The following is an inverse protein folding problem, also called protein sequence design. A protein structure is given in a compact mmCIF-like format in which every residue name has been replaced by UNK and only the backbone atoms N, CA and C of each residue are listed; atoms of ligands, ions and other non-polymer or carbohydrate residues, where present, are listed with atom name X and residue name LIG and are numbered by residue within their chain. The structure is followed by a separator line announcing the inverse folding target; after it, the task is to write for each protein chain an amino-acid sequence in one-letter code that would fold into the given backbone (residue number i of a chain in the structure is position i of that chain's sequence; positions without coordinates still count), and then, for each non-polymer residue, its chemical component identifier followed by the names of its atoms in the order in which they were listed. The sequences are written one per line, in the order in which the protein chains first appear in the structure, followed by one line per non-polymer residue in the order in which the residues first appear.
data_IF_971806221200
#
_entry.id   IF_971806221200
#
_cell.length_a   1.000
_cell.length_b   1.000
_cell.length_c   1.000
_cell.angle_alpha   90.00
_cell.angle_beta   90.00
_cell.angle_gamma   90.00
#
_symmetry.space_group_name_H-M   'P 1'
#
loop_
_entity.id
_entity.type
_entity.pdbx_description
1 polymer ?
#
# COMPACT_ATOMS: atom_id res chain seq x y z
N UNK A 1 -4.36 15.62 14.15
CA UNK A 1 -5.58 14.58 14.15
C UNK A 1 -5.50 13.48 13.01
N UNK A 2 -5.53 12.58 12.97
CA UNK A 2 -5.84 12.02 11.59
C UNK A 2 -7.46 12.49 10.64
N UNK A 3 -6.93 13.50 9.77
CA UNK A 3 -8.66 13.15 8.72
C UNK A 3 -8.36 12.34 7.51
N UNK A 4 -8.33 11.37 7.26
CA UNK A 4 -7.99 10.24 6.38
C UNK A 4 -7.94 9.14 6.53
N UNK A 5 -8.57 8.03 6.35
CA UNK A 5 -7.74 6.50 6.52
C UNK A 5 -7.78 5.56 4.90
N UNK A 6 -7.19 4.91 5.19
CA UNK A 6 -6.89 3.76 4.38
C UNK A 6 -6.30 2.91 4.53
N UNK A 7 -6.62 1.53 3.66
CA UNK A 7 -5.77 0.60 3.99
C UNK A 7 -4.59 -0.12 2.73
N UNK A 8 -3.66 -0.53 3.55
CA UNK A 8 -2.94 -1.02 1.95
C UNK A 8 -3.25 -2.25 1.64
N UNK A 9 -2.85 -2.45 0.66
CA UNK A 9 -3.85 -3.61 0.27
C UNK A 9 -2.75 -4.60 -1.47
N UNK A 10 -3.23 -5.46 -1.87
CA UNK A 10 -2.52 -6.18 -2.61
C UNK A 10 -3.90 -6.32 -4.13
N UNK A 11 -3.13 -5.93 -5.35
CA UNK A 11 -3.43 -6.00 -6.45
C UNK A 11 -3.43 -7.19 -7.43
N UNK A 12 -3.99 -7.29 -7.94
CA UNK A 12 -3.32 -8.87 -8.53
C UNK A 12 -4.52 -8.44 -10.10
N UNK A 13 -3.59 -8.94 -11.66
CA UNK A 13 -4.68 -9.46 -12.45
C UNK A 13 -5.17 -10.59 -11.95
N UNK A 14 -6.67 -10.52 -12.78
CA UNK A 14 -7.61 -11.59 -12.22
C UNK A 14 -7.36 -12.64 -13.23
N UNK A 15 -6.34 -12.98 -13.74
CA UNK A 15 -5.97 -13.97 -14.72
C UNK A 15 -5.33 -14.50 -13.84
N UNK A 16 -4.59 -14.54 -12.71
CA UNK A 16 -4.03 -15.56 -12.05
C UNK A 16 -4.78 -16.13 -10.91
N UNK A 17 -6.23 -16.05 -10.98
CA UNK A 17 -6.86 -17.17 -10.06
C UNK A 17 -6.66 -16.65 -8.35
N UNK A 18 -5.84 -16.09 -8.09
CA UNK A 18 -5.43 -15.73 -6.36
C UNK A 18 -6.71 -15.53 -6.05
N UNK A 19 -7.30 -16.10 -5.04
CA UNK A 19 -8.31 -15.92 -3.84
C UNK A 19 -8.15 -15.56 -2.62
N UNK A 20 -6.57 -15.83 -1.69
CA UNK A 20 -6.49 -15.18 -0.88
C UNK A 20 -4.45 -14.60 -0.49
N UNK A 21 -4.69 -14.40 0.30
CA UNK A 21 -2.98 -13.64 0.40
C UNK A 21 -2.11 -15.08 0.70
N UNK A 22 -2.66 -16.62 0.82
CA UNK A 22 -1.69 -17.73 1.04
C UNK A 22 -1.76 -17.77 -0.56
N UNK A 23 -1.94 -17.37 -1.41
CA UNK A 23 -1.56 -17.67 -2.71
C UNK A 23 -0.42 -16.75 -3.26
N UNK A 24 0.10 -15.53 -2.56
CA UNK A 24 1.66 -15.13 -2.62
C UNK A 24 2.72 -15.90 -1.94
N UNK A 25 2.47 -17.19 -2.02
CA UNK A 25 3.86 -18.47 -1.39
C UNK A 25 4.58 -18.24 -3.05
N UNK A 26 5.59 -17.86 -3.15
CA UNK A 26 6.46 -18.18 -4.15
C UNK A 26 6.23 -17.19 -5.18
N UNK A 27 5.47 -16.12 -4.49
CA UNK A 27 5.51 -14.99 -5.71
C UNK A 27 6.31 -13.90 -5.99
N UNK A 28 6.11 -12.69 -6.97
CA UNK A 28 6.72 -12.11 -7.01
C UNK A 28 5.85 -10.51 -6.96
N UNK A 29 5.97 -9.72 -5.54
CA UNK A 29 5.36 -9.19 -5.20
C UNK A 29 5.63 -7.44 -5.16
N UNK A 30 5.35 -6.61 -6.07
CA UNK A 30 6.14 -5.49 -6.31
C UNK A 30 5.08 -4.46 -5.17
N UNK A 31 6.44 -3.23 -4.88
CA UNK A 31 6.08 -2.33 -4.14
C UNK A 31 7.10 -1.06 -4.67
N UNK A 32 6.54 0.31 -4.65
CA UNK A 32 7.48 1.65 -4.43
C UNK A 32 8.57 1.64 -3.54
N UNK A 33 9.71 1.63 -3.94
CA UNK A 33 10.62 2.23 -2.77
C UNK A 33 10.06 3.26 -2.03
N UNK A 34 10.83 3.60 -0.91
CA UNK A 34 10.29 4.53 0.25
C UNK A 34 9.20 4.75 1.16
N UNK A 35 7.98 3.63 0.53
CA UNK A 35 6.79 3.82 0.75
C UNK A 35 6.87 2.82 2.21
N UNK A 36 5.59 2.78 3.09
CA UNK A 36 5.23 1.95 4.21
C UNK A 36 5.05 0.43 3.84
N UNK A 37 4.79 0.30 2.32
CA UNK A 37 4.48 -1.12 1.95
C UNK A 37 5.09 -2.26 1.90
N UNK A 38 6.74 -1.58 2.22
CA UNK A 38 7.54 -2.22 2.05
C UNK A 38 7.78 -3.75 3.80
N UNK A 39 7.71 -2.46 4.49
CA UNK A 39 8.05 -3.37 6.07
C UNK A 39 6.55 -3.80 6.53
N UNK A 40 5.23 -3.16 5.85
CA UNK A 40 3.87 -3.63 6.28
C UNK A 40 3.62 -5.19 5.25
N UNK A 41 4.02 -5.32 4.18
CA UNK A 41 4.05 -7.13 3.35
C UNK A 41 4.64 -7.24 4.05
N UNK A 42 6.11 -7.41 4.19
CA UNK A 42 6.89 -8.11 5.14
C UNK A 42 6.28 -8.65 6.34
N UNK A 43 5.96 -7.98 7.57
CA UNK A 43 5.65 -8.64 8.39
C UNK A 43 4.19 -9.29 8.75
N UNK A 44 3.27 -8.88 7.60
CA UNK A 44 1.77 -9.48 7.21
C UNK A 44 2.00 -10.44 6.72
N UNK A 45 2.87 -10.78 5.82
CA UNK A 45 3.64 -12.25 4.87
C UNK A 45 4.42 -13.07 5.97
N UNK A 46 5.17 -12.63 6.87
CA UNK A 46 5.55 -13.21 7.55
C UNK A 46 4.57 -13.84 8.73
N UNK A 47 3.52 -13.11 9.32
CA UNK A 47 2.38 -13.03 10.33
C UNK A 47 1.53 -14.39 9.84
N UNK A 48 0.89 -14.51 8.57
CA UNK A 48 0.46 -15.13 7.90
C UNK A 48 1.38 -17.01 7.48
N UNK A 49 2.73 -16.69 8.19
CA UNK A 49 3.27 -17.88 7.48
C UNK A 49 3.73 -17.84 6.07
N UNK A 50 3.53 -16.90 5.18
CA UNK A 50 3.98 -17.58 3.87
C UNK A 50 5.69 -16.85 3.56
N UNK A 51 6.35 -16.11 4.69
CA UNK A 51 7.88 -16.13 4.80
C UNK A 51 8.11 -16.31 5.82
N UNK A 52 9.11 -17.21 5.79
CA UNK A 52 10.19 -16.75 7.54
C UNK A 52 11.19 -15.33 7.81
N UNK A 53 11.62 -15.33 8.72
CA UNK A 53 12.72 -14.46 9.01
C UNK A 53 13.74 -14.36 8.30
N UNK A 54 14.18 -15.33 7.01
CA UNK A 54 15.38 -15.18 6.56
C UNK A 54 15.02 -14.67 4.61
N UNK A 55 16.35 -13.28 5.04
CA UNK A 55 16.55 -12.61 4.41
C UNK A 55 17.76 -13.47 3.11
N UNK A 56 16.99 -13.83 1.95
CA UNK A 56 18.31 -14.55 1.52
C UNK A 56 19.22 -13.47 0.38
N UNK A 57 18.62 -12.50 -0.13
CA UNK A 57 18.97 -11.58 -0.67
C UNK A 57 18.12 -10.08 -0.72
N UNK A 58 18.97 -8.84 -0.59
CA UNK A 58 18.24 -7.55 -0.32
C UNK A 58 19.77 -7.17 -1.50
N UNK A 59 18.68 -5.85 -1.99
CA UNK A 59 18.97 -5.03 -3.42
C UNK A 59 18.29 -3.58 -3.37
N UNK A 60 18.88 -2.72 -3.78
CA UNK A 60 17.89 -1.59 -4.10
C UNK A 60 16.70 -1.68 -4.90
N UNK A 61 17.07 -2.90 -5.34
CA UNK A 61 15.12 -3.42 -7.26
C UNK A 61 14.57 -4.51 -6.68
N UNK A 62 15.17 -5.29 -4.91
CA UNK A 62 14.46 -6.45 -4.91
C UNK A 62 15.10 -6.65 -3.37
N UNK A 63 14.01 -7.49 -2.66
CA UNK A 63 14.38 -8.47 -1.65
C UNK A 63 13.72 -9.70 -1.73
N UNK A 64 14.63 -10.43 -1.73
CA UNK A 64 14.33 -12.59 -1.83
C UNK A 64 14.17 -12.49 -0.60
N UNK A 65 12.69 -13.73 0.28
CA UNK A 65 12.61 -13.65 1.27
C UNK A 65 12.57 -15.09 0.94
N UNK A 66 13.09 -16.02 2.31
CA UNK A 66 12.27 -17.69 2.18
C UNK A 66 10.81 -17.76 1.83
N UNK A 67 10.42 -17.40 0.82
CA UNK A 67 8.67 -17.81 0.74
C UNK A 67 8.52 -16.63 -0.09
N UNK A 68 9.14 -15.64 -0.74
CA UNK A 68 8.48 -14.48 -1.33
C UNK A 68 9.43 -14.02 -2.23
N UNK A 69 9.16 -13.36 -3.10
CA UNK A 69 10.03 -12.06 -3.72
C UNK A 69 9.28 -11.23 -4.22
N UNK A 70 10.44 -9.98 -3.51
CA UNK A 70 10.06 -8.40 -3.75
C UNK A 70 10.24 -7.58 -4.41
N UNK A 71 9.73 -7.07 -5.86
CA UNK A 71 10.30 -6.24 -6.58
C UNK A 71 10.01 -4.92 -6.51
N UNK A 72 11.07 -4.09 -6.26
CA UNK A 72 10.68 -2.28 -5.71
C UNK A 72 10.96 -1.89 -6.54
N UNK A 73 10.24 -1.07 -7.03
CA UNK A 73 10.58 0.60 -8.03
C UNK A 73 10.27 1.64 -7.79
N UNK A 74 10.42 2.89 -8.39
CA UNK A 74 10.84 4.00 -7.86
C UNK A 74 9.54 4.65 -8.17
N UNK A 75 8.62 4.51 -8.79
CA UNK A 75 7.34 5.02 -9.11
C UNK A 75 6.02 4.28 -9.14
N UNK A 76 4.88 4.05 -9.16
CA UNK A 76 3.57 3.49 -9.24
C UNK A 76 3.22 3.25 -10.63
N UNK A 77 3.65 4.14 -11.36
CA UNK A 77 3.48 4.03 -13.02
C UNK A 77 4.30 2.66 -13.55
N UNK A 78 6.01 2.52 -12.51
CA UNK A 78 6.35 1.29 -12.83
C UNK A 78 5.58 0.03 -12.25
N UNK A 79 4.87 -0.24 -11.37
CA UNK A 79 4.35 -1.18 -11.00
C UNK A 79 3.30 -1.56 -11.76
N UNK A 80 2.48 -0.37 -12.39
CA UNK A 80 1.28 -0.55 -13.03
C UNK A 80 1.53 -1.53 -14.50
N UNK A 81 2.90 -1.17 -15.06
CA UNK A 81 3.48 -1.67 -16.37
C UNK A 81 3.95 -2.92 -15.93
N UNK A 82 4.74 -3.15 -14.69
CA UNK A 82 5.36 -4.69 -14.25
C UNK A 82 3.75 -5.69 -14.24
N UNK A 83 2.53 -5.45 -13.64
CA UNK A 83 1.91 -6.02 -13.14
C UNK A 83 1.16 -6.37 -14.57
N UNK A 84 1.18 -5.59 -15.58
CA UNK A 84 0.49 -5.83 -16.73
C UNK A 84 1.40 -6.70 -17.59
N UNK A 85 2.55 -6.57 -17.35
CA UNK A 85 3.67 -7.81 -18.56
C UNK A 85 3.61 -9.08 -17.63
N UNK A 86 2.94 -9.02 -16.34
CA UNK A 86 3.39 -10.32 -15.22
C UNK A 86 4.73 -10.61 -14.90
N UNK A 87 5.33 -8.80 -15.06
CA UNK A 87 6.68 -9.33 -14.11
C UNK A 87 6.49 -9.43 -13.15
N UNK A 88 5.64 -8.95 -12.29
CA UNK A 88 5.02 -9.03 -10.75
C UNK A 88 4.00 -9.80 -10.84
N UNK A 89 3.66 -10.25 -9.89
CA UNK A 89 2.43 -11.36 -9.55
C UNK A 89 1.05 -10.43 -9.05
N UNK A 90 1.93 -9.62 -8.07
CA UNK A 90 0.88 -8.84 -7.10
C UNK A 90 1.35 -7.56 -6.97
N UNK A 91 0.77 -6.53 -6.70
CA UNK A 91 1.49 -4.95 -6.16
C UNK A 91 0.81 -4.65 -5.32
N UNK A 92 1.61 -3.95 -4.06
CA UNK A 92 1.25 -3.96 -2.71
C UNK A 92 1.25 -2.30 -2.70
N UNK A 93 0.20 -1.76 -2.74
CA UNK A 93 0.13 -0.07 -2.28
C UNK A 93 -1.19 0.59 -1.22
N UNK A 94 -1.16 1.29 -1.58
CA UNK A 94 -2.40 1.77 -0.42
C UNK A 94 -3.21 2.21 -1.49
N UNK A 95 -4.78 1.84 -1.21
CA UNK A 95 -5.64 1.11 -2.01
C UNK A 95 -6.43 2.89 -2.63
N UNK A 96 -6.05 3.95 -2.37
CA UNK A 96 -6.80 5.01 -2.56
C UNK A 96 -5.53 5.65 -4.06
N UNK A 97 -4.50 4.68 -3.81
CA UNK A 97 -3.33 5.12 -5.22
C UNK A 97 -3.96 4.19 -5.77
N UNK A 98 -4.05 2.81 -5.42
CA UNK A 98 -4.73 1.53 -6.44
C UNK A 98 -6.09 1.80 -7.13
N UNK A 99 -6.63 2.69 -6.90
CA UNK A 99 -8.16 2.77 -7.62
C UNK A 99 -7.64 3.33 -8.76
N UNK A 100 -6.55 4.45 -9.02
CA UNK A 100 -5.74 4.74 -10.23
C UNK A 100 -5.97 4.06 -10.87
N UNK A 101 -4.95 2.96 -10.38
CA UNK A 101 -4.92 2.34 -11.74
C UNK A 101 -5.47 0.82 -11.40
N UNK A 102 -6.98 0.86 -11.29
CA UNK A 102 -8.21 -0.18 -11.37
C UNK A 102 -8.46 -0.03 -13.16
N UNK A 103 -8.71 -1.33 -13.26
CA UNK A 103 -9.34 -1.95 -14.71
C UNK A 103 -9.80 -2.99 -14.78
N UNK A 104 -11.03 -3.54 -15.69
CA UNK A 104 -11.55 -4.50 -15.86
C UNK A 104 -11.08 -6.01 -15.82
N UNK A 105 -9.70 -5.77 -15.32
CA UNK A 105 -8.91 -7.28 -15.57
C UNK A 105 -8.30 -7.37 -14.05
N UNK A 106 -8.24 -6.61 -13.42
CA UNK A 106 -7.98 -6.39 -12.08
C UNK A 106 -8.96 -6.38 -10.93
N UNK A 107 -8.39 -7.39 -9.61
CA UNK A 107 -9.00 -6.63 -8.82
C UNK A 107 -8.61 -7.24 -7.52
N UNK A 108 -8.81 -6.76 -6.07
CA UNK A 108 -8.10 -6.73 -4.69
C UNK A 108 -8.30 -8.10 -4.47
N UNK A 109 -7.37 -8.32 -3.46
CA UNK A 109 -7.26 -9.41 -3.03
C UNK A 109 -7.92 -8.95 -1.92
N UNK A 110 -9.10 -9.63 -1.17
CA UNK A 110 -10.12 -9.99 0.40
C UNK A 110 -8.68 -10.00 1.58
N UNK A 111 -8.08 -8.98 1.20
CA UNK A 111 -7.30 -9.06 2.83
C UNK A 111 -6.79 -7.73 2.80
N UNK A 112 -6.95 -6.82 3.86
CA UNK A 112 -6.04 -5.74 4.96
C UNK A 112 -4.61 -5.88 4.59
N UNK A 113 -3.80 -5.51 4.13
CA UNK A 113 -2.11 -6.12 4.92
C UNK A 113 -1.98 -4.76 5.93
N UNK A 114 -2.13 -3.58 5.70
CA UNK A 114 -2.47 -2.69 7.21
C UNK A 114 -3.04 -1.67 7.17
N UNK A 115 -4.32 -1.60 8.02
CA UNK A 115 -4.87 0.06 8.43
C UNK A 115 -3.85 1.22 8.70
N UNK A 116 -4.32 2.07 7.94
CA UNK A 116 -3.39 3.62 7.88
C UNK A 116 -4.40 4.83 8.40
N UNK A 117 -3.67 5.79 8.76
CA UNK A 117 -4.55 6.84 9.55
C UNK A 117 -3.24 8.20 8.92
N UNK A 118 -3.98 8.78 8.13
CA UNK A 118 -3.61 10.12 7.14
C UNK A 118 -3.52 11.38 8.48
N UNK A 119 -2.14 12.03 8.80
CA UNK A 119 -2.59 13.08 9.43
C UNK A 119 -1.38 14.68 8.97
N UNK A 120 -1.44 15.39 9.03
CA UNK A 120 -1.01 16.90 8.69
C UNK A 120 0.24 16.63 9.81
N UNK A 121 1.57 17.01 9.43
CA UNK A 121 2.75 17.09 10.30
C UNK A 121 3.16 18.49 10.51
N UNK A 122 3.70 18.99 11.48
CA UNK A 122 4.28 20.15 12.06
C UNK A 122 5.67 19.76 12.09
N UNK A 123 6.41 20.87 12.04
CA UNK A 123 7.77 20.92 13.00
C UNK A 123 7.20 20.60 14.23
N UNK A 124 8.19 19.95 15.21
CA UNK A 124 8.19 19.69 16.32
C UNK A 124 8.31 21.50 17.64
N UNK A 125 7.25 21.69 18.11
CA UNK A 125 7.16 22.85 18.88
C UNK A 125 6.58 24.11 18.27
N UNK A 126 6.71 23.98 16.34
CA UNK A 126 5.95 25.05 15.65
C UNK A 126 5.01 25.96 16.44
N UNK A 127 4.82 27.04 16.41
CA UNK A 127 3.37 28.22 16.51
C UNK A 127 2.45 27.82 15.76
N UNK A 128 2.66 26.72 14.45
CA UNK A 128 1.74 26.14 13.42
C UNK A 128 1.00 25.35 13.82
N UNK A 129 1.13 24.32 15.10
CA UNK A 129 0.74 22.86 15.11
C UNK A 129 -0.58 23.20 15.68
N UNK A 130 -1.01 23.92 16.48
CA UNK A 130 -2.05 23.95 17.34
C UNK A 130 -3.19 25.17 16.07
N UNK A 131 -2.86 26.01 15.13
CA UNK A 131 -3.89 26.66 14.16
C UNK A 131 -4.18 25.44 13.33
N UNK A 132 -3.19 24.34 12.37
CA UNK A 132 -3.63 23.46 11.81
C UNK A 132 -4.15 22.28 12.31
N UNK A 133 -4.31 21.61 13.67
CA UNK A 133 -4.57 21.48 14.29
C UNK A 133 -6.32 21.60 14.34
N UNK A 134 -6.82 23.04 14.53
CA UNK A 134 -7.95 23.30 14.81
C UNK A 134 -8.64 23.45 13.32
N UNK A 135 -8.08 23.95 11.96
CA UNK A 135 -8.13 23.94 11.03
C UNK A 135 -8.57 22.42 10.32
N UNK A 136 -8.19 21.65 11.01
CA UNK A 136 -8.04 20.05 9.94
C UNK A 136 -9.56 19.63 10.84
N UNK A 137 -9.79 20.23 12.39
CA UNK A 137 -10.83 19.14 13.09
C UNK A 137 -12.23 20.24 12.50
N UNK A 138 -12.04 21.42 12.39
CA UNK A 138 -13.02 22.19 12.12
C UNK A 138 -13.57 21.29 10.49
N UNK A 139 -12.35 21.43 9.39
CA UNK A 139 -13.08 20.50 8.40
C UNK A 139 -13.59 19.24 8.12
N UNK A 140 -13.35 18.49 9.35
CA UNK A 140 -13.83 16.87 9.96
C UNK A 140 -15.20 17.20 10.28
N UNK A 141 -15.72 18.09 11.08
CA UNK A 141 -16.75 18.60 11.64
C UNK A 141 -17.70 19.29 10.95
N UNK A 142 -17.50 19.88 10.24
CA UNK A 142 -18.36 20.46 9.29
C UNK A 142 -18.38 20.13 7.85
N UNK A 143 -17.92 19.16 7.80
CA UNK A 143 -18.22 17.98 6.67
C UNK A 143 -17.19 18.00 4.82
N UNK A 144 -16.14 18.85 5.32
CA UNK A 144 -15.83 19.61 4.57
C UNK A 144 -14.54 18.40 3.89
N UNK A 145 -14.01 17.41 5.15
CA UNK A 145 -13.18 16.40 4.50
C UNK A 145 -13.73 15.27 3.92
N UNK A 146 -15.56 14.73 4.01
CA UNK A 146 -16.04 13.67 3.19
C UNK A 146 -15.89 14.12 1.80
N UNK A 147 -17.07 15.77 1.75
CA UNK A 147 -17.12 16.29 0.59
C UNK A 147 -15.51 16.00 -0.27
N UNK A 148 -14.29 16.21 0.26
CA UNK A 148 -13.23 16.66 -0.42
C UNK A 148 -13.20 14.70 -0.86
N UNK A 149 -13.33 14.01 0.09
CA UNK A 149 -13.14 12.30 -0.21
C UNK A 149 -13.81 11.68 -1.38
N UNK A 150 -15.24 12.46 -1.31
CA UNK A 150 -16.35 12.01 -2.36
C UNK A 150 -15.94 12.63 -3.67
N UNK A 151 -15.01 13.82 -4.15
CA UNK A 151 -14.75 14.44 -5.10
C UNK A 151 -13.80 13.43 -5.48
N UNK A 152 -12.83 12.95 -5.11
CA UNK A 152 -11.07 13.07 -5.65
C UNK A 152 -11.11 10.67 -6.00
N UNK A 153 -12.36 10.25 -4.77
CA UNK A 153 -12.07 9.38 -5.05
C UNK A 153 -13.25 8.46 -5.87
#
# INVERSE_FOLDING_TARGET
APYYEDDTIIMVEKSTLFGSIRDLKDKNIGIVNGTNAGPLLAQKLYDEGIITDVVVENTDTFTQYEGAYVTKTERYADLDTLLETGEIDAACMDACIAQTYMNDQREFLDVSIAHQEYGVATVKDSALSAPVAEAVQAMLDDGTIDRLIDKWN
#
